data_IF_197290486393
#
_entry.id   IF_197290486393
#
_cell.length_a   1.000
_cell.length_b   1.000
_cell.length_c   1.000
_cell.angle_alpha   90.00
_cell.angle_beta   90.00
_cell.angle_gamma   90.00
#
_symmetry.space_group_name_H-M   'P 1'
#
loop_
_entity.id
_entity.type
_entity.pdbx_description
1 polymer ?
#
# COMPACT_ATOMS: atom_id res chain seq x y z
N UNK A 1 -13.95 -1.28 14.89
CA UNK A 1 -12.50 -1.47 14.52
C UNK A 1 -12.71 -1.31 12.80
N UNK A 2 -12.01 -0.67 11.62
CA UNK A 2 -12.37 -1.04 10.70
C UNK A 2 -11.90 -1.77 10.27
N UNK A 3 -12.10 -3.01 9.30
CA UNK A 3 -11.74 -4.22 8.61
C UNK A 3 -11.78 -3.53 7.35
N UNK A 4 -10.97 -4.86 6.91
CA UNK A 4 -9.75 -4.37 5.64
C UNK A 4 -10.39 -6.20 4.90
N UNK A 5 -10.70 -6.06 3.65
CA UNK A 5 -11.24 -7.17 3.18
C UNK A 5 -10.36 -7.28 1.54
N UNK A 6 -9.31 -7.92 1.26
CA UNK A 6 -8.29 -7.68 0.07
C UNK A 6 -8.09 -9.69 -0.60
N UNK A 7 -7.71 -9.12 -1.67
CA UNK A 7 -6.83 -10.08 -2.20
C UNK A 7 -5.30 -9.93 -2.39
N UNK A 8 -5.19 -8.68 -1.94
CA UNK A 8 -3.44 -8.71 -1.55
C UNK A 8 -2.41 -9.43 -0.89
N UNK A 9 -1.45 -9.83 -1.23
CA UNK A 9 -1.08 -11.07 -0.74
C UNK A 9 -0.51 -10.72 0.66
N UNK A 10 -0.03 -11.87 1.88
CA UNK A 10 0.77 -11.17 2.54
C UNK A 10 2.03 -11.30 2.74
N UNK A 11 3.03 -10.73 2.78
CA UNK A 11 4.16 -10.53 2.56
C UNK A 11 5.16 -11.19 3.28
N UNK A 12 4.79 -11.00 4.91
CA UNK A 12 4.97 -11.43 6.69
C UNK A 12 4.29 -11.62 7.34
N UNK A 13 4.62 -12.16 8.54
CA UNK A 13 4.37 -12.36 9.52
C UNK A 13 5.05 -11.66 10.59
N UNK A 14 4.97 -11.22 11.03
CA UNK A 14 5.98 -10.32 12.45
C UNK A 14 5.11 -10.46 13.98
N UNK A 15 5.91 -10.65 14.82
CA UNK A 15 5.72 -10.80 16.26
C UNK A 15 5.73 -9.22 16.84
N UNK A 16 5.39 -8.25 16.92
CA UNK A 16 5.23 -6.89 17.54
C UNK A 16 5.21 -6.63 18.72
N UNK A 17 5.93 -5.75 19.66
CA UNK A 17 5.50 -5.20 20.73
C UNK A 17 4.94 -3.80 20.77
N UNK A 18 4.07 -3.58 21.21
CA UNK A 18 3.78 -2.17 21.31
C UNK A 18 2.83 -2.14 22.69
N UNK A 19 2.75 -0.49 23.09
CA UNK A 19 2.37 -0.05 24.02
C UNK A 19 1.31 0.82 24.17
N UNK A 20 0.39 0.98 24.77
CA UNK A 20 -0.60 1.49 24.98
C UNK A 20 -1.12 2.18 26.01
N UNK A 21 -1.54 3.37 26.12
CA UNK A 21 -1.92 4.10 27.33
C UNK A 21 -3.45 4.25 27.19
N UNK A 22 -3.83 3.31 28.32
CA UNK A 22 -5.44 3.44 29.35
C UNK A 22 -5.46 3.64 30.59
N UNK A 23 -6.58 4.25 30.99
CA UNK A 23 -7.43 4.57 32.12
C UNK A 23 -7.98 3.14 33.05
N UNK A 24 -7.06 3.55 34.46
CA UNK A 24 -7.58 2.18 35.29
C UNK A 24 -7.70 2.57 36.42
N UNK A 25 -8.83 3.65 36.63
CA UNK A 25 -9.42 3.73 38.17
C UNK A 25 -8.87 5.40 38.45
N UNK A 26 -9.05 5.76 36.76
CA UNK A 26 -8.71 7.23 36.87
C UNK A 26 -7.07 7.53 36.69
N UNK A 27 -6.40 6.43 36.71
CA UNK A 27 -5.21 7.04 36.46
C UNK A 27 -4.28 6.87 34.90
N UNK A 28 -3.60 6.94 34.22
CA UNK A 28 -3.25 6.69 32.94
C UNK A 28 -1.68 5.80 33.51
N UNK A 29 -2.19 4.18 32.67
CA UNK A 29 -0.90 3.46 33.08
C UNK A 29 -0.84 3.19 31.46
N UNK A 30 0.61 3.13 31.68
CA UNK A 30 1.74 2.52 30.37
C UNK A 30 1.45 0.86 30.41
N UNK A 31 0.48 0.63 29.51
CA UNK A 31 0.25 -1.42 29.19
C UNK A 31 1.53 -1.91 28.23
N UNK A 32 2.32 -2.45 28.30
CA UNK A 32 2.94 -3.02 27.21
C UNK A 32 2.57 -4.33 26.64
N UNK A 33 2.20 -5.26 25.38
CA UNK A 33 2.17 -6.75 24.87
C UNK A 33 2.47 -6.92 23.30
N UNK A 34 2.94 -8.10 23.65
CA UNK A 34 3.06 -8.05 22.29
C UNK A 34 1.93 -8.74 21.25
N UNK A 35 1.78 -8.59 19.62
CA UNK A 35 0.94 -8.97 19.08
C UNK A 35 1.59 -9.33 17.85
N UNK A 36 0.61 -10.44 16.83
CA UNK A 36 0.83 -10.76 15.34
C UNK A 36 0.38 -9.75 14.61
N UNK A 37 1.09 -9.00 13.84
CA UNK A 37 0.96 -8.26 12.48
C UNK A 37 1.52 -8.90 11.49
N UNK A 38 0.42 -8.65 10.54
CA UNK A 38 0.23 -9.40 9.21
C UNK A 38 0.85 -7.72 8.51
N UNK A 39 1.23 -8.10 7.03
CA UNK A 39 2.28 -7.33 6.15
C UNK A 39 1.16 -7.51 5.28
N UNK A 40 0.22 -6.47 4.77
CA UNK A 40 -0.33 -6.82 3.50
C UNK A 40 0.61 -5.94 2.41
N UNK A 41 1.30 -6.75 1.22
CA UNK A 41 1.98 -6.05 0.25
C UNK A 41 0.67 -5.43 -0.52
N UNK A 42 0.71 -4.29 -1.06
CA UNK A 42 -0.54 -3.22 -1.42
C UNK A 42 0.47 -2.34 -2.34
N UNK A 43 -0.34 -2.00 -3.43
CA UNK A 43 0.12 -0.92 -4.22
C UNK A 43 -0.56 0.50 -4.30
N UNK A 44 -0.18 1.41 -4.41
CA UNK A 44 -1.22 3.00 -4.87
C UNK A 44 -0.68 3.60 -5.75
N UNK A 45 -1.30 4.15 -7.17
CA UNK A 45 -0.81 4.45 -8.26
C UNK A 45 -1.42 6.18 -8.48
N UNK A 46 -0.84 7.22 -8.33
CA UNK A 46 -0.77 8.15 -8.46
C UNK A 46 -0.54 8.62 -10.06
N UNK A 47 -1.21 9.66 -10.84
CA UNK A 47 -1.69 10.14 -11.85
C UNK A 47 -0.61 11.71 -11.76
N UNK A 48 0.75 11.64 -12.53
CA UNK A 48 1.58 12.69 -12.16
C UNK A 48 1.65 13.78 -13.30
N UNK A 49 1.55 15.34 -13.29
CA UNK A 49 1.68 16.24 -14.52
C UNK A 49 3.46 16.51 -14.02
N UNK A 50 4.26 16.64 -14.99
CA UNK A 50 5.72 17.11 -14.47
C UNK A 50 6.30 17.66 -15.88
N UNK A 51 6.73 18.88 -15.24
CA UNK A 51 7.13 20.11 -16.33
C UNK A 51 9.13 20.31 -15.81
N UNK A 52 9.64 20.24 -16.60
CA UNK A 52 11.49 19.84 -16.61
C UNK A 52 12.03 19.20 -15.29
N UNK A 53 11.27 17.82 -15.01
CA UNK A 53 11.64 17.09 -13.78
C UNK A 53 11.03 16.93 -12.87
N UNK A 54 9.94 18.50 -12.39
CA UNK A 54 9.43 18.28 -11.61
C UNK A 54 7.63 18.72 -11.62
N UNK A 55 7.26 17.80 -9.79
CA UNK A 55 6.30 17.64 -10.39
C UNK A 55 5.01 18.90 -10.41
N UNK A 56 4.33 19.45 -11.36
CA UNK A 56 3.57 20.75 -11.26
C UNK A 56 2.26 20.17 -10.74
N UNK A 57 1.77 19.24 -11.11
CA UNK A 57 0.22 18.85 -10.56
C UNK A 57 0.08 17.34 -10.20
N UNK A 58 -0.25 16.78 -9.23
CA UNK A 58 -1.20 15.34 -9.25
C UNK A 58 -2.34 15.04 -9.76
N UNK A 59 -2.81 14.17 -9.93
CA UNK A 59 -4.98 13.94 -10.44
C UNK A 59 -4.88 13.05 -9.61
N UNK A 60 -5.76 12.10 -10.23
CA UNK A 60 -6.25 10.66 -9.71
C UNK A 60 -5.81 9.89 -8.63
N UNK A 61 -5.64 9.30 -7.95
CA UNK A 61 -4.93 8.18 -7.34
C UNK A 61 -6.07 7.26 -7.31
N UNK A 62 -5.42 6.17 -7.24
CA UNK A 62 -6.13 4.66 -7.00
C UNK A 62 -5.39 3.66 -6.33
N UNK A 63 -6.31 2.63 -5.75
CA UNK A 63 -5.21 1.68 -4.45
C UNK A 63 -6.05 0.19 -5.34
N UNK A 64 -5.31 -0.77 -4.45
CA UNK A 64 -5.38 -2.21 -5.08
C UNK A 64 -6.41 -3.08 -4.63
N UNK A 65 -8.12 -1.96 -4.87
CA UNK A 65 -9.36 -2.99 -4.48
C UNK A 65 -9.65 -4.08 -5.14
N UNK A 66 -9.39 -4.34 -5.92
CA UNK A 66 -9.36 -5.66 -6.71
C UNK A 66 -7.76 -6.76 -6.79
N UNK A 67 -7.32 -6.43 -5.85
CA UNK A 67 -5.64 -7.00 -5.56
C UNK A 67 -4.49 -6.11 -6.10
N UNK A 68 -3.61 -6.87 -5.93
CA UNK A 68 -2.00 -6.23 -6.19
C UNK A 68 -2.02 -5.90 -7.43
N UNK A 69 -1.51 -4.02 -7.64
CA UNK A 69 -1.26 -3.65 -8.85
C UNK A 69 -2.65 -3.47 -9.72
N UNK A 70 -3.80 -3.89 -9.40
CA UNK A 70 -5.03 -3.25 -9.57
C UNK A 70 -5.14 -2.02 -10.34
N UNK A 71 -4.34 -1.19 -9.36
CA UNK A 71 -4.19 0.30 -9.41
C UNK A 71 -3.06 0.72 -11.16
N UNK A 72 -2.39 0.04 -11.56
CA UNK A 72 -2.00 0.50 -12.04
C UNK A 72 -2.09 0.87 -13.86
N UNK A 73 -3.61 0.49 -13.72
CA UNK A 73 -3.90 1.00 -15.59
C UNK A 73 -3.62 2.56 -15.80
N UNK A 74 -3.52 2.95 -16.73
CA UNK A 74 -3.65 4.05 -17.29
C UNK A 74 -5.36 4.56 -18.09
N UNK A 75 -5.92 3.87 -18.63
CA UNK A 75 -7.10 4.07 -18.45
C UNK A 75 -7.91 5.08 -17.44
N UNK A 76 -8.06 3.72 -16.47
CA UNK A 76 -8.86 3.69 -14.97
C UNK A 76 -8.32 5.24 -14.20
N UNK A 77 -6.95 5.46 -14.69
CA UNK A 77 -6.29 6.67 -13.75
C UNK A 77 -6.64 7.83 -15.10
N UNK A 78 -7.21 7.66 -15.97
CA UNK A 78 -7.36 8.94 -16.94
C UNK A 78 -6.59 9.24 -17.57
N UNK A 79 -5.11 8.65 -17.68
CA UNK A 79 -4.16 9.42 -18.19
C UNK A 79 -4.05 9.40 -19.56
N UNK A 80 -4.93 8.84 -20.44
CA UNK A 80 -4.79 8.76 -21.87
C UNK A 80 -5.49 9.60 -22.13
N UNK A 81 -6.49 9.94 -21.42
CA UNK A 81 -7.84 11.23 -21.17
C UNK A 81 -7.35 12.49 -21.24
N UNK A 82 -6.10 12.74 -20.09
CA UNK A 82 -5.54 13.70 -19.77
C UNK A 82 -4.42 14.01 -20.98
N UNK A 83 -3.53 13.31 -21.06
CA UNK A 83 -2.71 13.35 -22.75
C UNK A 83 -3.12 13.86 -23.84
N UNK A 84 -4.61 13.35 -24.33
CA UNK A 84 -5.34 13.70 -25.35
C UNK A 84 -5.45 15.11 -25.60
N UNK A 85 -6.09 15.25 -24.30
CA UNK A 85 -6.92 16.75 -24.23
C UNK A 85 -5.80 17.21 -24.02
N UNK A 86 -4.76 17.40 -23.37
CA UNK A 86 -4.03 18.22 -23.37
C UNK A 86 -2.88 18.42 -24.80
N UNK A 87 -3.32 17.74 -25.37
CA UNK A 87 -2.36 17.38 -26.70
C UNK A 87 -1.08 17.18 -26.47
N UNK A 88 -0.87 16.21 -25.11
CA UNK A 88 0.67 15.69 -24.68
C UNK A 88 1.32 14.09 -25.42
N UNK A 89 2.27 14.46 -25.70
CA UNK A 89 3.11 13.14 -26.79
C UNK A 89 4.27 13.02 -26.18
N UNK A 90 5.24 12.29 -27.08
CA UNK A 90 6.36 11.86 -26.09
C UNK A 90 7.74 13.27 -26.39
N UNK A 91 7.28 14.27 -27.51
CA UNK A 91 7.87 15.61 -27.84
C UNK A 91 7.54 16.63 -27.11
N UNK A 92 6.21 16.32 -26.22
CA UNK A 92 5.77 17.62 -25.18
C UNK A 92 7.21 17.53 -24.33
N UNK A 93 7.03 19.46 -23.78
CA UNK A 93 7.88 19.35 -22.46
C UNK A 93 7.27 19.25 -21.23
N UNK A 94 6.20 18.78 -21.26
CA UNK A 94 4.88 18.31 -20.29
C UNK A 94 5.19 16.91 -20.53
N UNK A 95 5.15 15.99 -19.46
CA UNK A 95 5.29 14.75 -19.09
C UNK A 95 4.29 14.52 -18.18
N UNK A 96 2.99 13.56 -18.96
CA UNK A 96 2.04 12.51 -17.98
C UNK A 96 2.63 11.81 -17.41
N UNK A 97 2.57 11.27 -16.43
CA UNK A 97 3.04 10.10 -15.65
C UNK A 97 2.44 9.24 -14.90
N UNK A 98 2.22 7.84 -14.50
CA UNK A 98 2.18 7.00 -13.54
C UNK A 98 2.65 6.61 -12.71
N UNK A 99 2.78 7.21 -11.44
CA UNK A 99 4.12 6.80 -10.18
C UNK A 99 2.94 5.52 -9.47
N UNK A 100 3.58 4.52 -9.54
CA UNK A 100 2.86 3.66 -8.46
C UNK A 100 3.93 3.21 -7.45
N UNK A 101 3.17 3.39 -5.89
CA UNK A 101 3.86 3.08 -4.71
C UNK A 101 3.61 1.58 -4.33
N UNK A 102 4.30 0.61 -3.78
CA UNK A 102 4.50 -0.80 -3.47
C UNK A 102 5.14 -0.44 -2.15
N UNK A 103 4.14 -0.53 -1.44
CA UNK A 103 3.88 -0.88 0.06
C UNK A 103 3.89 -1.73 1.05
N UNK A 104 4.18 -1.63 2.27
CA UNK A 104 3.82 -2.70 3.01
C UNK A 104 2.75 -2.31 3.84
N UNK A 105 1.29 -3.10 3.84
CA UNK A 105 0.38 -2.38 5.24
C UNK A 105 0.19 -2.86 6.40
N UNK A 106 0.56 -2.30 7.73
CA UNK A 106 0.44 -3.39 9.07
C UNK A 106 -0.67 -3.63 9.09
N UNK A 107 -0.99 -4.59 9.15
CA UNK A 107 -2.77 -4.94 9.33
C UNK A 107 -2.84 -6.14 11.18
N UNK A 108 -3.66 -6.43 11.60
CA UNK A 108 -3.69 -7.36 12.37
C UNK A 108 -5.06 -8.27 11.72
N UNK A 109 -4.67 -9.54 12.79
CA UNK A 109 -5.66 -10.60 11.85
C UNK A 109 -6.60 -11.14 13.51
N UNK A 110 -7.39 -10.49 13.94
CA UNK A 110 -8.34 -11.17 15.16
C UNK A 110 -8.97 -12.47 15.10
N UNK A 111 -8.94 -13.09 16.45
CA UNK A 111 -9.51 -14.45 16.20
C UNK A 111 -10.92 -14.98 15.18
N UNK A 112 -11.52 -13.74 15.05
CA UNK A 112 -13.32 -13.86 14.11
C UNK A 112 -12.34 -13.58 12.94
N UNK A 113 -11.55 -13.04 12.32
CA UNK A 113 -10.84 -12.67 11.08
C UNK A 113 -10.67 -14.02 10.61
N UNK A 114 -9.25 -14.69 11.96
CA UNK A 114 -8.90 -15.87 11.47
C UNK A 114 -9.86 -16.92 10.93
N UNK A 115 -11.13 -16.69 11.66
CA UNK A 115 -12.00 -18.28 11.60
C UNK A 115 -12.64 -17.76 10.20
N UNK A 116 -12.90 -16.80 9.93
CA UNK A 116 -13.44 -16.05 8.60
C UNK A 116 -12.79 -16.67 7.29
N UNK A 117 -11.24 -16.15 7.57
CA UNK A 117 -10.13 -16.88 6.41
C UNK A 117 -9.75 -18.31 6.39
N UNK A 118 -10.27 -18.75 7.40
CA UNK A 118 -10.20 -20.48 7.18
C UNK A 118 -11.09 -21.05 6.69
N UNK A 119 -12.35 -20.51 6.90
CA UNK A 119 -13.50 -21.02 6.08
C UNK A 119 -14.11 -20.50 4.85
N UNK A 120 -13.04 -19.95 4.22
CA UNK A 120 -13.20 -19.15 3.06
C UNK A 120 -12.18 -20.15 1.55
N UNK A 121 -12.48 -20.29 0.80
CA UNK A 121 -11.78 -20.65 -0.44
C UNK A 121 -10.39 -19.86 -0.71
N UNK A 122 -9.52 -20.06 -1.18
CA UNK A 122 -7.74 -19.42 -1.63
C UNK A 122 -7.64 -18.04 -1.72
N UNK A 123 -8.99 -17.95 -2.88
CA UNK A 123 -9.16 -16.97 -3.90
C UNK A 123 -10.61 -16.11 -3.59
N UNK A 124 -10.74 -16.46 -2.14
CA UNK A 124 -11.61 -15.08 -1.14
C UNK A 124 -10.71 -14.36 -0.52
N UNK A 125 -11.70 -12.68 -0.86
CA UNK A 125 -11.01 -11.63 0.10
C UNK A 125 -10.54 -11.92 1.24
N UNK A 126 -10.01 -12.17 2.07
CA UNK A 126 -9.02 -12.29 2.83
C UNK A 126 -9.62 -11.29 3.88
N UNK A 127 -10.10 -11.44 5.19
CA UNK A 127 -10.58 -10.21 6.13
C UNK A 127 -8.96 -10.09 7.16
N UNK A 128 -9.07 -8.64 7.22
CA UNK A 128 -8.26 -8.11 8.26
C UNK A 128 -8.79 -7.31 9.08
N UNK A 129 -8.04 -6.48 10.33
CA UNK A 129 -8.36 -5.06 10.76
C UNK A 129 -7.44 -4.36 10.96
N UNK A 130 -7.20 -3.25 10.79
CA UNK A 130 -6.43 -1.80 11.09
C UNK A 130 -5.84 -2.03 12.45
N UNK A 131 -4.73 -1.81 12.60
CA UNK A 131 -3.88 -1.80 14.00
C UNK A 131 -4.72 -0.24 14.81
N UNK A 132 -5.18 -0.65 16.06
CA UNK A 132 -5.62 0.21 15.91
C UNK A 132 -5.26 1.89 16.80
N UNK A 133 -5.51 2.64 16.60
CA UNK A 133 -4.93 4.06 16.63
C UNK A 133 -4.70 4.27 17.69
N UNK A 134 -4.62 3.59 18.99
CA UNK A 134 -4.26 3.35 20.48
C UNK A 134 -2.64 2.38 20.47
N UNK A 135 -2.18 1.76 19.57
CA UNK A 135 -1.24 0.92 19.69
C UNK A 135 -0.20 2.21 19.24
N UNK A 136 1.11 1.74 19.94
CA UNK A 136 1.93 2.41 19.35
C UNK A 136 3.24 1.62 19.82
N UNK A 137 4.40 1.61 18.97
CA UNK A 137 5.93 1.03 19.27
C UNK A 137 6.51 2.35 20.09
N UNK A 138 7.39 1.89 21.06
CA UNK A 138 8.64 2.39 22.11
C UNK A 138 9.85 2.74 21.16
N UNK A 139 9.98 3.85 20.80
CA UNK A 139 11.05 4.38 19.77
C UNK A 139 11.67 5.34 20.86
N UNK A 140 13.40 4.76 20.87
CA UNK A 140 14.31 6.11 21.51
C UNK A 140 15.13 6.96 20.16
N UNK A 141 14.56 8.06 20.43
CA UNK A 141 15.47 9.08 19.27
C UNK A 141 16.25 10.30 20.19
N UNK A 142 16.65 11.63 19.32
CA UNK A 142 17.32 12.48 19.95
C UNK A 142 16.97 13.57 21.24
N UNK A 143 15.56 12.99 21.08
CA UNK A 143 14.65 13.78 22.18
C UNK A 143 13.89 13.04 23.43
N UNK A 144 13.96 12.29 23.03
CA UNK A 144 13.93 10.82 24.23
C UNK A 144 13.13 9.52 23.28
N UNK A 145 12.23 9.46 25.06
CA UNK A 145 10.90 8.46 23.84
C UNK A 145 9.90 8.96 23.47
N UNK A 146 9.67 7.95 21.84
CA UNK A 146 8.91 8.34 21.23
C UNK A 146 7.73 7.09 21.12
N UNK A 147 6.32 7.51 20.25
CA UNK A 147 5.33 6.54 21.10
C UNK A 147 5.01 7.03 19.17
N UNK A 148 5.33 6.23 18.19
CA UNK A 148 4.91 6.47 16.50
C UNK A 148 3.72 5.41 16.66
N UNK A 149 2.82 5.76 15.88
CA UNK A 149 2.24 4.52 15.43
C UNK A 149 2.69 4.11 14.08
N UNK A 150 2.15 2.27 14.22
CA UNK A 150 2.56 1.24 13.07
C UNK A 150 1.96 2.30 11.89
N UNK A 151 2.93 2.45 10.71
CA UNK A 151 2.97 2.99 9.68
C UNK A 151 3.29 1.58 8.48
N UNK A 152 2.88 2.25 6.84
CA UNK A 152 3.21 1.39 5.89
C UNK A 152 4.64 1.29 5.76
N UNK A 153 5.23 0.74 5.43
CA UNK A 153 6.60 0.43 4.83
C UNK A 153 6.63 0.39 3.25
N UNK A 154 7.00 1.82 2.58
CA UNK A 154 7.56 1.67 1.61
C UNK A 154 8.89 0.87 1.02
N UNK A 155 7.85 0.29 0.03
CA UNK A 155 9.28 -0.76 -0.47
C UNK A 155 9.54 -0.07 -1.72
N UNK A 156 9.03 -0.08 -2.64
CA UNK A 156 9.16 1.06 -4.03
C UNK A 156 8.10 2.04 -4.26
N UNK A 157 9.00 2.92 -5.09
CA UNK A 157 8.01 3.99 -5.69
C UNK A 157 8.99 3.99 -6.90
N UNK A 158 8.14 4.15 -8.34
CA UNK A 158 8.35 3.76 -9.32
C UNK A 158 7.65 4.56 -10.52
N UNK A 159 8.26 5.09 -11.58
CA UNK A 159 7.40 5.69 -12.88
C UNK A 159 7.09 4.52 -13.84
N UNK A 160 5.47 3.89 -14.07
CA UNK A 160 5.12 2.32 -14.39
C UNK A 160 4.44 2.84 -15.54
N UNK A 161 4.13 4.37 -16.01
CA UNK A 161 3.60 4.21 -17.27
C UNK A 161 4.09 6.36 -17.62
N UNK A 162 4.46 6.20 -18.65
CA UNK A 162 4.61 8.20 -19.05
C UNK A 162 4.56 8.36 -20.59
N UNK A 163 3.89 9.38 -20.73
CA UNK A 163 3.77 10.19 -22.11
C UNK A 163 4.95 9.93 -22.91
N UNK A 164 5.82 9.70 -22.37
CA UNK A 164 7.60 9.41 -23.15
C UNK A 164 7.82 8.75 -23.65
N UNK A 165 6.97 7.34 -23.27
CA UNK A 165 7.62 6.52 -23.65
C UNK A 165 6.80 5.74 -24.63
N UNK A 166 7.19 4.96 -25.80
CA UNK A 166 6.79 4.00 -26.32
C UNK A 166 5.55 3.68 -26.44
N UNK A 167 4.69 2.30 -27.36
CA UNK A 167 3.69 1.29 -26.34
C UNK A 167 4.10 0.23 -26.25
N UNK A 168 5.26 0.05 -26.84
CA UNK A 168 6.27 -1.47 -26.50
C UNK A 168 6.59 -0.68 -25.30
N UNK A 169 7.70 0.07 -24.66
CA UNK A 169 7.88 0.36 -23.36
C UNK A 169 7.13 0.27 -22.53
N UNK A 170 5.89 1.11 -22.66
CA UNK A 170 4.58 1.00 -21.84
C UNK A 170 4.70 -0.20 -21.23
N UNK A 171 4.29 -1.36 -22.01
CA UNK A 171 3.75 -2.60 -22.48
C UNK A 171 4.90 -3.35 -20.95
N UNK A 172 6.34 -3.00 -21.79
CA UNK A 172 7.24 -4.12 -20.86
C UNK A 172 7.50 -3.58 -19.46
N UNK A 173 7.59 -2.35 -19.20
CA UNK A 173 7.86 -2.01 -18.17
C UNK A 173 6.99 -1.74 -16.85
N UNK A 174 5.38 -2.21 -17.48
CA UNK A 174 4.33 -2.48 -16.52
C UNK A 174 4.49 -4.43 -16.28
N UNK A 175 4.69 -4.80 -17.28
CA UNK A 175 5.03 -6.48 -17.24
C UNK A 175 6.49 -6.57 -16.23
N UNK A 176 7.42 -6.05 -16.71
CA UNK A 176 8.51 -6.46 -15.64
C UNK A 176 8.08 -5.64 -14.26
N UNK A 177 7.30 -4.56 -14.06
CA UNK A 177 7.42 -3.70 -12.72
C UNK A 177 6.86 -5.27 -12.21
N UNK A 178 5.14 -5.42 -12.62
CA UNK A 178 4.56 -7.01 -12.12
C UNK A 178 4.87 -8.30 -11.53
N UNK A 179 5.91 -8.19 -12.54
CA UNK A 179 6.88 -9.59 -12.26
C UNK A 179 7.67 -9.21 -11.12
N UNK A 180 8.70 -7.92 -10.91
CA UNK A 180 9.96 -7.47 -9.97
C UNK A 180 8.92 -7.72 -8.26
N UNK A 181 7.36 -7.27 -8.87
CA UNK A 181 7.01 -6.95 -7.26
C UNK A 181 5.97 -8.30 -6.87
N UNK A 182 5.70 -9.14 -7.84
CA UNK A 182 5.07 -10.33 -7.90
C UNK A 182 5.32 -11.01 -6.19
N UNK A 183 3.65 -11.08 -5.58
CA UNK A 183 4.54 -11.99 -4.64
C UNK A 183 3.74 -13.70 -5.04
N UNK A 184 4.10 -14.80 -4.86
CA UNK A 184 3.09 -16.03 -4.86
C UNK A 184 2.19 -15.61 -3.92
N UNK A 185 1.11 -16.21 -3.60
CA UNK A 185 0.12 -16.08 -3.12
C UNK A 185 0.37 -16.67 -2.37
N UNK A 186 0.42 -16.46 -0.87
CA UNK A 186 0.89 -17.39 -0.01
C UNK A 186 -0.01 -18.33 0.25
N UNK A 187 0.76 -19.42 -0.23
CA UNK A 187 -0.19 -20.80 0.49
C UNK A 187 -0.49 -20.67 1.65
N UNK A 188 -1.93 -20.53 1.74
CA UNK A 188 -2.50 -20.61 3.35
C UNK A 188 -2.14 -21.65 4.31
N UNK A 189 -1.26 -20.83 4.98
CA UNK A 189 0.23 -21.98 6.15
C UNK A 189 -1.10 -23.47 5.98
N UNK A 190 -0.48 -24.44 5.96
CA UNK A 190 -0.82 -25.31 6.20
C UNK A 190 -0.80 -25.75 7.84
#
# INVERSE_FOLDING_TARGET
MSQIRTVCPVAERTIETFVQFVSIGGERQRVEFKREVVWLQESETQLEFVHGGEVVSSGACASDWCGLFSSIDPADLGANTAAKRFKVDANSSMEIQLVTCVFLNPVFESPENRQVNLSQPANYRSCFSYIPDSWRYERQDEHGLVYPQPQKRILAREVTWSTKWTDEERVSRIEDFKKRWARPAAAACA
#
